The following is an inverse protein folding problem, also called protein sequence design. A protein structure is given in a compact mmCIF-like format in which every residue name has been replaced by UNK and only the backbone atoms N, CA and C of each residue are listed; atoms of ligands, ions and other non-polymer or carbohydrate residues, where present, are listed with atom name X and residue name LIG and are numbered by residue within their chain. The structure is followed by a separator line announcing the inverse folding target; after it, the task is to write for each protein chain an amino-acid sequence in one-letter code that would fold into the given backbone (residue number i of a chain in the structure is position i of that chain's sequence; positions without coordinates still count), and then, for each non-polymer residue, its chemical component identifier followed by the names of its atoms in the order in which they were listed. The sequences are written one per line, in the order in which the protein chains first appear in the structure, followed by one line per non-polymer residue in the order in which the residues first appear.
data_IF_951112939100
#
_entry.id   IF_951112939100
#
_cell.length_a   1.000
_cell.length_b   1.000
_cell.length_c   1.000
_cell.angle_alpha   90.00
_cell.angle_beta   90.00
_cell.angle_gamma   90.00
#
_symmetry.space_group_name_H-M   'P 1'
#
loop_
_entity.id
_entity.type
_entity.pdbx_description
1 polymer ?
#
# COMPACT_ATOMS: atom_id res chain seq x y z
N UNK A 1 -26.77 2.84 -4.96
CA UNK A 1 -25.92 1.86 -4.77
C UNK A 1 -24.80 2.53 -3.58
N UNK A 2 -24.26 2.38 -2.97
CA UNK A 2 -22.94 3.17 -2.21
C UNK A 2 -21.87 2.31 -2.75
N UNK A 3 -21.37 3.22 -3.74
CA UNK A 3 -20.01 2.00 -4.21
C UNK A 3 -18.93 2.69 -2.96
N UNK A 4 -18.08 1.12 -2.29
CA UNK A 4 -17.56 1.62 -0.73
C UNK A 4 -16.33 2.41 -1.15
N UNK A 5 -15.81 2.20 0.34
CA UNK A 5 -14.54 3.45 0.12
C UNK A 5 -13.60 2.87 -1.03
N UNK A 6 -12.99 4.10 -1.70
CA UNK A 6 -12.24 3.70 -2.68
C UNK A 6 -11.21 4.96 -3.03
N UNK A 7 -10.63 4.66 -4.92
CA UNK A 7 -9.58 5.65 -5.08
C UNK A 7 -10.41 7.04 -5.18
N UNK A 8 -12.11 6.97 -5.46
CA UNK A 8 -12.65 8.45 -5.92
C UNK A 8 -12.84 9.53 -4.41
N UNK A 9 -12.66 8.44 -2.79
CA UNK A 9 -12.53 9.32 -2.12
C UNK A 9 -11.25 9.66 -1.65
N UNK A 10 -10.39 9.10 -1.99
CA UNK A 10 -8.70 9.99 -2.03
C UNK A 10 -8.79 11.08 -2.61
N UNK A 11 -9.19 10.96 -4.16
CA UNK A 11 -9.14 12.09 -4.96
C UNK A 11 -10.12 13.30 -4.43
N UNK A 12 -11.33 13.33 -3.94
CA UNK A 12 -12.27 14.18 -3.29
C UNK A 12 -11.37 14.64 -2.35
N UNK A 13 -10.64 14.22 -1.58
CA UNK A 13 -10.25 14.61 -0.56
C UNK A 13 -8.61 15.83 -0.99
N UNK A 14 -8.23 15.45 -1.50
CA UNK A 14 -7.08 16.31 -2.85
C UNK A 14 -7.52 17.19 -3.26
N UNK A 15 -8.86 17.25 -4.06
CA UNK A 15 -9.61 18.19 -5.17
C UNK A 15 -9.70 19.20 -3.91
N UNK A 16 -10.23 18.66 -2.62
CA UNK A 16 -10.84 19.78 -1.40
C UNK A 16 -9.38 20.24 -0.88
N UNK A 17 -8.23 19.80 -0.64
CA UNK A 17 -7.14 20.64 -0.39
C UNK A 17 -6.71 21.18 -1.22
N UNK A 18 -6.66 21.26 -2.54
CA UNK A 18 -6.30 22.09 -3.82
C UNK A 18 -7.07 23.62 -3.81
N UNK A 19 -8.77 23.36 -3.58
CA UNK A 19 -9.20 24.16 -3.52
C UNK A 19 -9.10 25.03 -2.13
N UNK A 20 -8.47 24.55 -1.12
CA UNK A 20 -8.34 25.64 0.18
C UNK A 20 -6.55 26.20 -0.18
N UNK A 21 -5.98 25.83 -0.59
CA UNK A 21 -4.88 26.42 -0.72
C UNK A 21 -5.10 27.18 -2.25
N UNK A 22 -6.07 27.64 -3.22
CA UNK A 22 -6.44 28.47 -3.86
C UNK A 22 -6.72 29.52 -3.31
N UNK A 23 -7.63 29.34 -2.15
CA UNK A 23 -8.54 30.40 -0.86
C UNK A 23 -7.03 31.49 -0.19
N UNK A 24 -6.16 29.91 0.14
CA UNK A 24 -4.70 30.76 0.56
C UNK A 24 -3.92 31.57 -0.14
N UNK A 25 -3.99 31.79 -1.94
CA UNK A 25 -3.14 32.30 -2.34
C UNK A 25 -2.66 33.72 -2.04
N UNK A 26 -3.88 34.59 -1.79
CA UNK A 26 -4.03 36.21 -1.17
C UNK A 26 -3.24 36.13 0.67
N UNK A 27 -3.43 34.78 0.85
CA UNK A 27 -3.33 35.21 2.27
C UNK A 27 -1.70 36.22 2.88
N UNK A 28 -1.84 36.37 4.13
CA UNK A 28 -0.85 36.75 4.75
C UNK A 28 0.05 35.87 5.33
N UNK A 29 1.12 36.59 4.97
CA UNK A 29 2.63 35.66 5.53
C UNK A 29 1.79 34.70 6.75
N UNK A 30 1.37 35.35 7.51
CA UNK A 30 0.63 34.62 9.47
C UNK A 30 0.23 33.12 8.86
N UNK A 31 -0.47 33.00 7.65
CA UNK A 31 -1.12 31.86 6.97
C UNK A 31 -0.09 30.77 6.52
N UNK A 32 0.93 31.61 6.22
CA UNK A 32 1.77 30.09 5.45
C UNK A 32 2.14 29.04 5.96
N UNK A 33 2.48 28.74 6.84
CA UNK A 33 2.42 27.30 7.99
C UNK A 33 1.47 26.48 7.55
N UNK A 34 0.10 26.81 7.96
CA UNK A 34 -0.89 26.09 7.58
C UNK A 34 -1.55 25.90 6.11
N UNK A 35 -1.00 26.90 5.40
CA UNK A 35 -0.90 26.13 3.74
C UNK A 35 -0.06 25.10 3.36
N UNK A 36 1.03 25.47 3.81
CA UNK A 36 2.21 24.64 3.53
C UNK A 36 1.80 23.26 4.25
N UNK A 37 1.64 23.07 5.41
CA UNK A 37 0.89 21.58 5.94
C UNK A 37 -0.71 21.47 5.02
N UNK A 38 -1.38 22.11 4.55
CA UNK A 38 -2.53 21.35 3.88
C UNK A 38 -1.75 20.85 2.41
N UNK A 39 -0.64 21.46 1.92
CA UNK A 39 0.18 21.34 0.14
C UNK A 39 0.62 19.83 0.87
N UNK A 40 1.19 19.92 2.24
CA UNK A 40 1.86 18.39 2.86
C UNK A 40 1.06 17.24 2.47
N UNK A 41 -0.14 17.75 2.87
CA UNK A 41 -1.12 16.74 3.38
C UNK A 41 -1.51 16.47 1.43
N UNK A 42 -1.52 17.41 1.01
CA UNK A 42 -1.81 16.83 -0.53
C UNK A 42 -1.25 15.94 -1.35
N UNK A 43 0.39 16.10 -0.77
CA UNK A 43 1.11 15.59 -1.78
C UNK A 43 1.10 13.90 -1.42
N UNK A 44 1.28 13.64 0.00
CA UNK A 44 1.42 12.35 0.46
C UNK A 44 0.20 11.94 0.11
N UNK A 45 -1.37 12.18 0.12
CA UNK A 45 -2.50 11.92 -0.14
C UNK A 45 -2.34 11.98 -1.94
N UNK A 46 -1.49 12.31 -2.74
CA UNK A 46 -1.23 11.97 -4.07
C UNK A 46 -0.45 10.63 -4.58
N UNK A 47 0.70 10.77 -3.37
CA UNK A 47 2.09 10.09 -3.38
C UNK A 47 0.85 8.06 -3.20
N UNK A 48 -0.31 8.41 -2.32
CA UNK A 48 -0.84 7.31 -2.18
C UNK A 48 -1.37 6.86 -2.83
N UNK A 49 -2.38 7.73 -3.71
CA UNK A 49 -3.45 7.11 -4.67
C UNK A 49 -2.46 6.72 -5.96
N UNK A 50 -1.06 7.22 -6.33
CA UNK A 50 -0.32 6.36 -7.42
C UNK A 50 0.20 5.23 -6.75
N UNK A 51 0.52 5.00 -5.56
CA UNK A 51 0.69 3.79 -5.45
C UNK A 51 -0.32 2.95 -5.39
N UNK A 52 -1.56 3.19 -4.76
CA UNK A 52 -2.75 2.27 -4.65
C UNK A 52 -3.44 1.71 -5.96
N UNK A 53 -2.67 2.67 -7.40
CA UNK A 53 -3.26 1.94 -8.79
C UNK A 53 -2.48 0.78 -9.00
N UNK A 54 -1.60 0.13 -7.94
CA UNK A 54 -1.03 -0.56 -8.90
C UNK A 54 -1.55 -2.27 -7.91
N UNK A 55 -1.58 -2.50 -6.92
CA UNK A 55 -1.97 -3.72 -5.70
C UNK A 55 -3.46 -3.20 -4.97
N UNK A 56 -4.04 -4.26 -4.85
CA UNK A 56 -5.51 -4.59 -4.35
C UNK A 56 -5.26 -4.29 -2.58
N UNK A 57 -5.58 -3.73 -1.79
CA UNK A 57 -5.77 -3.38 -0.30
C UNK A 57 -6.41 -4.80 0.29
N UNK A 58 -5.61 -5.07 1.46
CA UNK A 58 -6.91 -6.01 2.42
C UNK A 58 -7.88 -5.17 2.80
N UNK A 59 -9.14 -6.30 3.48
CA UNK A 59 -10.08 -5.36 3.73
C UNK A 59 -9.59 -4.64 5.48
N UNK A 60 -8.63 -5.13 5.41
CA UNK A 60 -8.35 -4.00 7.04
C UNK A 60 -7.24 -2.96 6.70
N UNK A 61 -6.69 -3.07 5.95
CA UNK A 61 -5.74 -2.08 5.42
C UNK A 61 -6.83 -0.74 4.72
N UNK A 62 -8.05 -1.28 3.70
CA UNK A 62 -9.02 -0.21 3.72
C UNK A 62 -9.52 0.37 4.31
N UNK A 63 -9.94 -0.47 5.72
CA UNK A 63 -10.13 0.11 6.53
C UNK A 63 -9.15 1.14 7.61
N UNK A 64 -8.38 0.78 7.74
CA UNK A 64 -7.44 1.60 8.20
C UNK A 64 -7.26 3.08 7.54
N UNK A 65 -6.99 3.01 5.89
CA UNK A 65 -6.95 3.63 5.21
C UNK A 65 -8.06 5.00 5.22
N UNK A 66 -9.09 4.00 4.94
CA UNK A 66 -10.36 5.05 5.24
C UNK A 66 -10.38 5.88 6.64
N UNK A 67 -10.28 5.22 7.94
CA UNK A 67 -10.69 6.10 9.03
C UNK A 67 -8.81 7.35 8.91
N UNK A 68 -8.12 7.34 8.35
CA UNK A 68 -7.32 8.52 8.13
C UNK A 68 -7.72 9.08 7.10
N UNK A 69 -8.14 8.84 6.03
CA UNK A 69 -9.05 9.66 5.01
C UNK A 69 -10.02 10.31 5.27
N UNK A 70 -10.91 9.66 6.19
CA UNK A 70 -12.13 10.38 6.62
C UNK A 70 -11.67 11.46 7.69
N UNK A 71 -10.36 11.30 8.47
CA UNK A 71 -9.78 11.74 9.35
C UNK A 71 -9.32 13.40 8.93
N UNK A 72 -8.76 13.50 7.46
CA UNK A 72 -8.05 13.92 6.41
C UNK A 72 -9.29 15.25 6.22
N UNK A 73 -9.92 14.31 5.34
CA UNK A 73 -11.63 15.32 4.83
C UNK A 73 -11.82 16.27 5.78
N UNK A 74 -12.32 16.01 7.47
CA UNK A 74 -12.99 16.77 8.37
C UNK A 74 -11.77 17.61 8.89
N UNK A 75 -10.83 17.53 8.90
CA UNK A 75 -9.71 18.36 9.29
C UNK A 75 -9.58 19.54 7.99
N UNK A 76 -10.04 19.42 6.81
CA UNK A 76 -10.13 20.48 5.50
C UNK A 76 -11.54 20.89 5.07
N UNK A 77 -12.69 20.32 5.81
CA UNK A 77 -13.79 20.38 5.70
C UNK A 77 -13.96 21.84 7.26
N UNK A 78 -13.85 21.50 8.51
CA UNK A 78 -13.36 22.33 9.19
C UNK A 78 -12.34 23.74 8.86
N UNK A 79 -11.61 23.22 8.09
CA UNK A 79 -10.50 24.24 7.68
C UNK A 79 -11.79 25.51 6.26
N UNK A 80 -12.30 24.83 5.72
CA UNK A 80 -13.11 25.46 4.82
C UNK A 80 -13.92 25.87 5.03
N UNK A 81 -14.64 25.31 6.10
CA UNK A 81 -16.05 26.05 6.77
C UNK A 81 -15.62 27.06 7.81
N UNK A 82 -14.21 27.14 8.42
CA UNK A 82 -13.77 28.41 8.91
C UNK A 82 -13.52 29.78 7.77
N UNK A 83 -12.96 29.09 6.78
CA UNK A 83 -12.33 30.12 5.55
C UNK A 83 -14.01 30.57 4.73
N UNK A 84 -14.71 29.84 4.46
CA UNK A 84 -16.15 30.61 4.22
C UNK A 84 -16.75 31.23 4.79
N UNK A 85 -17.12 31.05 6.34
CA UNK A 85 -18.07 31.78 7.01
C UNK A 85 -17.65 33.25 7.04
N UNK A 86 -16.15 33.38 6.63
CA UNK A 86 -15.82 34.93 6.42
C UNK A 86 -15.34 35.56 5.24
N UNK A 87 -15.90 34.30 3.74
CA UNK A 87 -16.12 34.99 2.59
C UNK A 87 -17.81 35.26 2.50
N UNK A 88 -18.77 34.57 3.16
CA UNK A 88 -19.81 35.52 3.28
C UNK A 88 -20.21 36.89 3.90
N UNK A 89 -19.79 37.13 4.71
CA UNK A 89 -19.60 38.52 4.65
C UNK A 89 -19.17 39.91 3.92
N UNK A 90 -19.29 38.81 2.91
CA UNK A 90 -18.65 40.01 1.46
C UNK A 90 -19.46 39.72 0.70
N UNK A 91 -20.92 39.54 0.55
CA UNK A 91 -21.89 39.64 -0.95
C UNK A 91 -21.42 41.49 -0.63
N UNK A 92 -21.85 42.50 -0.52
CA UNK A 92 -21.71 43.98 -1.13
C UNK A 92 -20.55 44.87 -1.46
N UNK A 93 -20.42 44.31 -2.46
CA UNK A 93 -19.77 45.59 -3.49
C UNK A 93 -17.89 45.31 -3.74
N UNK A 94 -17.91 45.95 -5.12
CA UNK A 94 -16.45 45.96 -6.26
C UNK A 94 -15.07 46.22 -5.46
N UNK A 95 -14.55 45.18 -6.11
CA UNK A 95 -13.19 45.64 -5.56
C UNK A 95 -11.65 45.04 -5.49
N UNK A 96 -11.55 44.10 -6.18
CA UNK A 96 -11.11 42.43 -5.86
C UNK A 96 -9.57 42.81 -5.13
N UNK A 97 -8.72 43.59 -5.49
CA UNK A 97 -6.99 43.39 -4.99
C UNK A 97 -6.89 43.81 -3.71
N UNK A 98 -7.81 45.19 -3.33
CA UNK A 98 -7.02 45.92 -2.30
C UNK A 98 -7.87 45.45 -1.42
N UNK A 99 -9.12 44.68 -1.33
CA UNK A 99 -9.73 44.63 0.05
C UNK A 99 -9.35 43.47 0.71
N UNK A 100 -8.81 42.33 0.13
CA UNK A 100 -8.10 41.18 0.34
C UNK A 100 -7.76 41.25 1.69
N UNK A 101 -6.16 42.00 1.45
CA UNK A 101 -5.27 42.22 2.55
C UNK A 101 -5.95 42.60 3.79
N UNK A 102 -7.06 43.92 3.35
CA UNK A 102 -7.68 44.35 4.82
C UNK A 102 -8.81 43.55 5.18
N UNK A 103 -9.34 42.57 5.26
CA UNK A 103 -9.65 41.13 5.16
C UNK A 103 -9.15 40.48 6.05
N UNK A 104 -8.04 39.82 6.07
CA UNK A 104 -7.02 39.51 6.74
C UNK A 104 -6.24 39.96 7.74
N UNK A 105 -6.57 41.58 7.67
CA UNK A 105 -6.16 41.91 8.97
C UNK A 105 -7.25 42.56 10.18
N UNK A 106 -8.52 42.44 9.67
CA UNK A 106 -9.62 42.18 10.36
C UNK A 106 -9.70 40.57 10.97
N UNK A 107 -8.98 39.67 10.25
CA UNK A 107 -9.76 38.13 10.84
C UNK A 107 -8.24 37.82 11.87
N UNK A 108 -9.24 37.77 13.23
CA UNK A 108 -8.57 37.04 14.28
C UNK A 108 -8.90 36.16 14.30
N UNK A 109 -7.92 35.14 13.67
CA UNK A 109 -7.79 33.59 14.29
C UNK A 109 -7.55 33.53 15.72
N UNK A 110 -8.28 32.74 15.99
CA UNK A 110 -7.72 32.20 17.87
C UNK A 110 -6.65 31.64 17.72
N UNK A 111 -5.54 32.06 18.42
CA UNK A 111 -3.85 31.29 17.86
C UNK A 111 -4.04 29.91 18.43
N UNK A 112 -5.21 29.50 19.39
CA UNK A 112 -5.64 27.88 19.44
C UNK A 112 -6.08 27.58 18.34
N UNK A 113 -7.12 27.76 17.34
CA UNK A 113 -7.83 27.48 16.83
C UNK A 113 -6.87 26.92 15.36
N UNK A 114 -5.80 27.71 15.17
CA UNK A 114 -4.81 27.65 13.90
C UNK A 114 -3.98 26.44 14.76
N UNK A 115 -3.68 26.54 15.61
CA UNK A 115 -3.21 25.38 15.94
C UNK A 115 -3.21 24.13 16.42
N UNK A 116 -4.68 24.15 17.02
CA UNK A 116 -5.22 22.95 16.61
C UNK A 116 -5.40 22.17 15.04
N UNK A 117 -5.87 23.02 14.07
CA UNK A 117 -6.07 22.83 12.72
C UNK A 117 -4.41 22.02 12.66
N UNK A 118 -3.44 23.03 12.76
CA UNK A 118 -2.37 22.69 12.19
C UNK A 118 -1.57 21.48 12.82
N UNK A 119 -1.97 21.36 14.15
CA UNK A 119 -1.73 20.38 14.47
C UNK A 119 -2.38 18.62 14.05
N UNK A 120 -4.16 19.09 13.99
CA UNK A 120 -4.49 17.52 13.46
C UNK A 120 -4.04 17.10 11.73
N UNK A 121 -3.88 18.34 11.03
CA UNK A 121 -2.98 18.17 9.21
C UNK A 121 -1.72 17.62 9.87
N UNK A 122 -0.68 18.21 10.80
CA UNK A 122 0.42 17.21 11.28
C UNK A 122 -0.12 15.89 10.93
N UNK A 123 -0.72 15.35 12.35
CA UNK A 123 -1.24 14.27 13.08
C UNK A 123 -1.34 13.38 11.31
N UNK A 124 -2.42 13.86 10.86
CA UNK A 124 -3.03 12.97 9.62
C UNK A 124 -1.76 12.90 8.65
N UNK A 125 -1.13 13.41 8.40
CA UNK A 125 0.20 13.88 7.96
C UNK A 125 1.21 12.47 8.18
N UNK A 126 1.08 12.23 9.40
CA UNK A 126 1.95 11.28 9.96
C UNK A 126 1.41 10.17 9.70
N UNK A 127 0.19 10.05 10.04
CA UNK A 127 -0.82 8.51 9.80
C UNK A 127 -1.08 7.92 8.34
N UNK A 128 -0.83 9.13 7.03
CA UNK A 128 -0.44 8.78 5.88
C UNK A 128 0.70 8.18 5.36
N UNK A 129 1.68 8.80 6.13
CA UNK A 129 3.03 8.05 5.81
C UNK A 129 3.36 7.08 6.68
N UNK A 130 2.82 6.56 7.52
CA UNK A 130 3.05 5.77 8.47
C UNK A 130 2.44 4.30 7.79
N UNK A 131 1.10 4.49 7.24
CA UNK A 131 0.50 3.62 6.37
C UNK A 131 1.51 3.39 5.28
N UNK A 132 1.53 4.16 4.59
CA UNK A 132 2.38 3.95 3.53
C UNK A 132 3.34 3.11 3.81
N UNK A 133 4.35 3.63 4.71
CA UNK A 133 5.54 3.10 4.88
C UNK A 133 5.05 1.63 5.90
N UNK A 134 4.07 0.94 6.44
CA UNK A 134 3.55 -0.18 6.55
C UNK A 134 3.12 -1.02 5.43
N UNK A 135 2.60 -0.29 4.49
CA UNK A 135 2.57 -0.80 2.98
C UNK A 135 3.16 -1.37 1.80
N UNK A 136 4.41 -0.27 1.96
CA UNK A 136 5.45 -0.64 0.71
C UNK A 136 6.59 -2.04 1.71
N UNK A 137 6.70 -1.78 2.88
CA UNK A 137 7.26 -2.81 3.69
C UNK A 137 6.62 -4.28 3.27
N UNK A 138 5.25 -4.44 3.29
CA UNK A 138 4.52 -5.84 2.92
C UNK A 138 4.93 -6.19 1.68
N UNK A 139 4.33 -5.30 0.46
CA UNK A 139 4.65 -5.31 -0.82
C UNK A 139 6.44 -5.50 -1.15
N UNK A 140 7.29 -5.14 -0.45
CA UNK A 140 8.70 -5.26 -0.39
C UNK A 140 9.03 -6.86 0.02
N UNK A 141 8.13 -7.53 1.28
CA UNK A 141 8.21 -8.67 1.49
C UNK A 141 7.54 -9.30 0.73
N UNK A 142 6.54 -9.64 -0.04
CA UNK A 142 6.17 -10.34 -1.04
C UNK A 142 7.26 -10.59 -2.26
N UNK A 143 7.59 -9.86 -2.52
CA UNK A 143 8.44 -9.66 -3.51
C UNK A 143 9.52 -10.15 -3.40
N UNK A 144 10.45 -9.83 -2.16
CA UNK A 144 11.59 -10.96 -1.63
C UNK A 144 11.12 -12.40 -1.65
N UNK A 145 9.91 -12.78 -1.17
CA UNK A 145 9.92 -13.95 -0.93
C UNK A 145 9.66 -15.00 -2.36
N UNK A 146 8.90 -14.14 -3.41
CA UNK A 146 9.18 -14.37 -4.34
C UNK A 146 10.15 -14.78 -5.24
N UNK A 147 11.16 -13.12 -4.94
CA UNK A 147 12.48 -13.66 -5.69
C UNK A 147 13.53 -14.60 -4.80
N UNK A 148 13.37 -14.85 -3.74
CA UNK A 148 13.91 -16.20 -3.10
C UNK A 148 13.61 -17.17 -3.72
N UNK A 149 12.32 -17.73 -3.83
CA UNK A 149 11.29 -19.07 -4.32
C UNK A 149 11.83 -18.90 -5.73
N UNK A 150 11.85 -18.30 -6.11
CA UNK A 150 12.62 -17.94 -8.23
C UNK A 150 13.91 -18.57 -7.40
N UNK A 151 14.74 -17.69 -7.08
CA UNK A 151 16.01 -18.62 -7.12
C UNK A 151 16.31 -19.68 -6.61
N UNK A 152 15.60 -20.40 -5.73
CA UNK A 152 15.51 -21.65 -5.14
C UNK A 152 15.37 -22.19 -6.07
N UNK A 153 14.77 -22.45 -6.80
CA UNK A 153 13.65 -23.50 -7.95
C UNK A 153 14.95 -23.12 -9.57
N UNK A 154 15.25 -22.02 -9.20
CA UNK A 154 16.12 -21.96 -10.57
C UNK A 154 17.73 -22.71 -10.28
N UNK A 155 17.95 -22.67 -8.79
CA UNK A 155 19.67 -23.59 -8.70
C UNK A 155 19.09 -24.81 -8.07
N UNK A 156 17.94 -25.69 -7.94
CA UNK A 156 17.53 -26.94 -8.33
C UNK A 156 16.99 -27.56 -9.82
N UNK A 157 16.72 -26.09 -10.51
CA UNK A 157 17.11 -26.91 -12.18
C UNK A 157 18.18 -26.64 -12.43
N UNK A 158 19.23 -25.97 -11.98
CA UNK A 158 20.52 -26.11 -12.54
C UNK A 158 21.32 -27.24 -12.05
N UNK A 159 20.93 -27.64 -11.11
CA UNK A 159 21.87 -28.49 -9.65
C UNK A 159 21.17 -30.10 -10.87
N UNK A 160 20.04 -29.82 -10.92
CA UNK A 160 19.56 -31.04 -11.80
C UNK A 160 19.94 -31.14 -13.21
N UNK A 161 19.78 -30.46 -13.39
CA UNK A 161 20.50 -30.41 -15.47
C UNK A 161 21.90 -30.67 -15.27
N UNK A 162 22.59 -30.43 -14.53
CA UNK A 162 23.98 -30.48 -14.57
C UNK A 162 24.10 -32.13 -13.87
N UNK A 163 23.83 -32.81 -12.55
CA UNK A 163 23.19 -34.43 -12.38
C UNK A 163 22.53 -34.98 -14.08
N UNK A 164 21.73 -34.77 -14.17
CA UNK A 164 21.50 -35.22 -15.35
C UNK A 164 22.39 -35.12 -16.52
N UNK A 165 23.24 -34.20 -16.85
CA UNK A 165 24.64 -34.34 -17.73
C UNK A 165 25.27 -35.45 -17.26
N UNK A 166 26.07 -35.37 -16.20
CA UNK A 166 26.61 -36.41 -15.34
C UNK A 166 26.42 -37.90 -15.73
N UNK A 167 25.03 -37.99 -15.20
CA UNK A 167 24.43 -39.20 -15.83
C UNK A 167 24.40 -39.96 -17.25
N UNK A 168 24.19 -38.82 -18.01
CA UNK A 168 23.91 -38.83 -19.51
C UNK A 168 25.66 -39.30 -20.11
N UNK A 169 26.36 -38.74 -19.44
CA UNK A 169 27.88 -39.32 -20.18
C UNK A 169 28.45 -40.38 -19.27
N UNK A 170 28.01 -41.03 -18.21
CA UNK A 170 28.19 -42.28 -17.11
C UNK A 170 27.32 -42.95 -18.12
N UNK A 171 26.59 -43.32 -18.58
CA UNK A 171 25.75 -44.23 -19.14
C UNK A 171 24.56 -43.54 -20.12
N UNK A 172 24.57 -44.00 -20.87
CA UNK A 172 23.50 -43.68 -22.35
C UNK A 172 21.96 -44.24 -21.89
N UNK A 173 21.97 -45.18 -20.83
CA UNK A 173 21.22 -46.27 -20.54
C UNK A 173 20.03 -45.17 -19.93
N UNK A 174 19.03 -45.28 -19.78
CA UNK A 174 17.81 -44.46 -19.23
C UNK A 174 16.88 -45.38 -18.30
N UNK A 175 18.09 -45.27 -17.14
CA UNK A 175 17.35 -46.56 -16.57
C UNK A 175 16.43 -46.28 -15.51
N UNK A 176 15.73 -44.96 -15.77
CA UNK A 176 14.32 -44.25 -15.24
C UNK A 176 12.81 -45.24 -15.86
N UNK A 177 13.12 -44.81 -17.19
CA UNK A 177 12.34 -46.10 -18.21
C UNK A 177 12.54 -47.54 -17.74
N UNK A 178 13.59 -48.02 -17.71
CA UNK A 178 13.87 -49.21 -17.85
C UNK A 178 12.89 -49.90 -16.53
N UNK A 179 13.36 -48.87 -15.42
CA UNK A 179 12.68 -49.43 -13.86
C UNK A 179 11.19 -48.93 -13.85
N UNK A 180 10.57 -47.98 -14.78
CA UNK A 180 9.81 -47.69 -14.93
C UNK A 180 8.75 -49.06 -15.08
N UNK A 181 9.53 -49.47 -16.51
CA UNK A 181 8.64 -50.41 -17.02
C UNK A 181 8.62 -51.73 -16.46
N UNK A 182 9.72 -52.07 -15.84
CA UNK A 182 10.14 -53.33 -15.07
C UNK A 182 9.46 -53.13 -13.57
N UNK A 183 8.77 -52.28 -13.27
CA UNK A 183 7.33 -52.13 -12.44
C UNK A 183 6.04 -52.18 -12.85
N UNK A 184 5.86 -51.71 -14.11
CA UNK A 184 4.49 -51.68 -14.57
C UNK A 184 4.43 -53.18 -14.97
N UNK A 185 5.26 -54.14 -15.48
CA UNK A 185 4.94 -55.55 -15.63
C UNK A 185 5.34 -56.02 -14.11
N UNK A 186 5.43 -56.06 -13.05
CA UNK A 186 4.57 -56.71 -12.37
C UNK A 186 3.62 -57.33 -11.80
N UNK A 187 3.51 -58.62 -11.45
CA UNK A 187 2.06 -59.11 -11.13
C UNK A 187 1.55 -58.83 -9.74
N UNK A 188 1.04 -58.77 -9.19
CA UNK A 188 0.73 -58.59 -8.06
C UNK A 188 0.99 -59.06 -6.88
N UNK A 189 1.86 -58.90 -5.91
CA UNK A 189 2.12 -59.90 -4.72
C UNK A 189 3.64 -60.51 -4.98
N UNK A 190 4.35 -60.00 -6.30
CA UNK A 190 5.81 -60.40 -6.28
C UNK A 190 6.43 -59.63 -5.21
N UNK A 191 7.22 -60.47 -4.93
CA UNK A 191 8.10 -59.43 -3.56
C UNK A 191 7.57 -59.91 -2.32
N UNK A 192 6.40 -59.88 -2.19
CA UNK A 192 5.60 -60.21 -0.68
C UNK A 192 6.35 -61.21 0.27
N UNK A 193 6.90 -62.58 -0.46
CA UNK A 193 7.47 -63.46 0.59
C UNK A 193 8.87 -63.21 0.68
N UNK A 194 9.38 -61.98 0.54
CA UNK A 194 10.43 -61.25 1.13
C UNK A 194 10.44 -60.11 2.56
N UNK A 195 9.39 -59.34 2.07
CA UNK A 195 8.63 -58.39 2.84
C UNK A 195 8.17 -59.08 4.39
N UNK A 196 7.32 -60.30 4.17
CA UNK A 196 6.59 -61.40 4.94
C UNK A 196 8.10 -62.00 5.61
N UNK A 197 9.39 -62.17 4.80
CA UNK A 197 9.89 -63.30 5.70
C UNK A 197 10.58 -62.49 7.31
N UNK A 198 10.92 -63.86 7.87
CA UNK A 198 11.18 -63.61 9.15
C UNK A 198 12.58 -62.47 9.72
N UNK A 199 13.12 -62.98 8.55
CA UNK A 199 14.68 -61.96 8.07
C UNK A 199 14.24 -60.79 7.84
N UNK A 200 13.74 -60.24 7.13
CA UNK A 200 13.41 -58.96 6.83
C UNK A 200 12.60 -58.81 8.08
N UNK A 201 11.57 -59.06 8.41
CA UNK A 201 10.25 -58.17 9.41
C UNK A 201 11.57 -58.12 10.95
N UNK A 202 12.61 -58.91 10.76
CA UNK A 202 13.82 -58.64 12.21
C UNK A 202 14.45 -57.89 11.63
N UNK A 203 14.93 -57.31 10.81
CA UNK A 203 15.86 -56.40 10.88
C UNK A 203 15.26 -55.03 10.07
N UNK A 204 14.16 -55.10 10.07
CA UNK A 204 12.95 -53.59 10.09
C UNK A 204 12.67 -53.32 12.09
N UNK A 205 12.64 -54.16 12.90
CA UNK A 205 12.81 -54.00 14.02
C UNK A 205 13.81 -53.29 14.82
#
# INVERSE_FOLDING_TARGET
MSFGFGIGDILAVIELARKIRKDFADAPSQFKDISLEVRSLSIVLQDIEDELSLPDLDTKQESELKEIVDGCRDVLEKLQRLLSTYGELRSDSRGVGYKAKRIWKRFQWEPDDIKELRSRITTNVAFLNAFRGKFTNKTLHEIKNSADQFHERQDDRELNKECLAILNWLTPIDHTSQQHDFITKRQADTGQWLLDSPVFIEWNS
#
